data_IF_806586796709
#
_entry.id   IF_806586796709
#
_cell.length_a   1.000
_cell.length_b   1.000
_cell.length_c   1.000
_cell.angle_alpha   90.00
_cell.angle_beta   90.00
_cell.angle_gamma   90.00
#
_symmetry.space_group_name_H-M   'P 1'
#
loop_
_entity.id
_entity.type
_entity.pdbx_description
1 polymer ?
#
# COMPACT_ATOMS: atom_id res chain seq x y z
N UNK A 1 -6.78 0.49 -12.93
CA UNK A 1 -6.72 0.88 -11.25
C UNK A 1 -6.41 -0.61 -10.04
N UNK A 2 -6.79 -0.79 -9.32
CA UNK A 2 -7.29 -1.39 -8.22
C UNK A 2 -7.97 -2.58 -8.92
N UNK A 3 -9.08 -2.26 -9.28
CA UNK A 3 -9.95 -3.01 -9.50
C UNK A 3 -9.92 -4.06 -10.71
N UNK A 4 -8.54 -3.48 -11.87
CA UNK A 4 -8.06 -4.21 -12.82
C UNK A 4 -6.84 -4.76 -12.43
N UNK A 5 -6.57 -5.10 -11.24
CA UNK A 5 -5.21 -5.47 -11.16
C UNK A 5 -5.47 -6.85 -10.84
N UNK A 6 -5.38 -7.87 -11.90
CA UNK A 6 -5.13 -9.09 -11.98
C UNK A 6 -3.96 -10.04 -11.22
N UNK A 7 -2.74 -9.03 -11.69
CA UNK A 7 -1.46 -9.74 -11.14
C UNK A 7 -1.09 -10.97 -10.36
N UNK A 8 -2.21 -10.97 -9.05
CA UNK A 8 -1.85 -10.95 -7.63
C UNK A 8 -1.98 -12.52 -7.37
N UNK A 9 -1.06 -13.21 -7.22
CA UNK A 9 -1.41 -14.58 -6.52
C UNK A 9 -2.47 -14.86 -5.40
N UNK A 10 -3.71 -15.73 -6.09
CA UNK A 10 -4.10 -15.78 -4.99
C UNK A 10 -3.97 -16.83 -4.20
N UNK A 11 -2.49 -17.34 -4.56
CA UNK A 11 -2.10 -18.48 -2.84
C UNK A 11 -1.09 -17.80 -2.05
N UNK A 12 -0.72 -16.49 -2.37
CA UNK A 12 -0.44 -15.76 -1.17
C UNK A 12 -0.96 -14.19 -1.24
N UNK A 13 -2.37 -13.69 -1.82
CA UNK A 13 -2.84 -12.98 -1.43
C UNK A 13 -4.62 -13.41 -1.55
N UNK A 14 -4.82 -14.50 -1.00
CA UNK A 14 -6.30 -14.97 -1.10
C UNK A 14 -7.16 -13.85 -0.86
N UNK A 15 -6.89 -12.95 -0.38
CA UNK A 15 -8.63 -11.91 -0.16
C UNK A 15 -8.29 -11.05 -1.18
N UNK A 16 -7.20 -10.78 -1.64
CA UNK A 16 -6.97 -10.00 -2.33
C UNK A 16 -8.27 -9.35 -3.60
N UNK A 17 -8.83 -10.83 -4.59
CA UNK A 17 -9.97 -10.77 -5.34
C UNK A 17 -11.44 -10.21 -4.67
N UNK A 18 -11.09 -10.77 -3.55
CA UNK A 18 -12.91 -10.26 -3.12
C UNK A 18 -12.68 -8.69 -2.21
N UNK A 19 -11.28 -7.93 -2.43
CA UNK A 19 -11.19 -6.90 -1.43
C UNK A 19 -10.98 -5.45 -2.49
N UNK A 20 -10.85 -6.11 -3.29
CA UNK A 20 -9.96 -5.80 -4.55
C UNK A 20 -11.01 -3.77 -4.85
N UNK A 21 -12.49 -4.27 -5.08
CA UNK A 21 -13.61 -3.31 -5.18
C UNK A 21 -13.68 -2.58 -3.89
N UNK A 22 -13.83 -3.15 -2.95
CA UNK A 22 -13.34 -2.15 -1.63
C UNK A 22 -12.59 -1.12 -1.52
N UNK A 23 -11.20 -1.74 -1.67
CA UNK A 23 -10.01 -0.53 -1.68
C UNK A 23 -9.98 -0.14 -2.86
N UNK A 24 -10.36 -0.25 -3.91
CA UNK A 24 -11.28 1.00 -5.01
C UNK A 24 -11.90 1.89 -4.16
N UNK A 25 -13.16 1.64 -3.50
CA UNK A 25 -14.08 2.77 -3.05
C UNK A 25 -13.66 3.21 -1.91
N UNK A 26 -13.02 2.66 -1.27
CA UNK A 26 -11.97 3.76 -0.12
C UNK A 26 -11.51 4.76 -0.57
N UNK A 27 -10.80 4.79 -1.83
CA UNK A 27 -10.29 5.49 -2.19
C UNK A 27 -11.01 6.64 -2.73
N UNK A 28 -12.04 6.34 -3.38
CA UNK A 28 -13.05 7.12 -4.41
C UNK A 28 -13.60 8.05 -3.41
N UNK A 29 -13.91 7.27 -1.80
CA UNK A 29 -14.96 8.24 -1.17
C UNK A 29 -14.22 9.14 0.41
N UNK A 30 -12.71 8.55 -0.11
CA UNK A 30 -11.76 9.58 0.84
C UNK A 30 -11.43 10.68 -0.17
N UNK A 31 -11.66 10.85 -1.34
CA UNK A 31 -11.51 11.87 -2.21
C UNK A 31 -12.34 12.88 -2.66
N UNK A 32 -13.98 12.10 -2.66
CA UNK A 32 -15.20 12.31 -2.47
C UNK A 32 -14.87 13.32 -1.11
N UNK A 33 -14.97 12.60 0.11
CA UNK A 33 -14.67 13.46 1.22
C UNK A 33 -13.61 14.70 1.22
N UNK A 34 -12.75 14.69 0.67
CA UNK A 34 -11.96 15.26 0.70
C UNK A 34 -12.20 17.17 -0.07
N UNK A 35 -12.93 16.84 -1.14
CA UNK A 35 -13.31 17.87 -2.13
C UNK A 35 -14.63 18.78 -1.92
N UNK A 36 -15.50 17.97 -1.52
CA UNK A 36 -16.88 18.15 -0.58
C UNK A 36 -16.73 18.75 0.55
N UNK A 37 -16.08 18.43 0.91
CA UNK A 37 -15.88 18.94 2.47
C UNK A 37 -14.61 20.47 2.51
N UNK A 38 -14.05 20.53 1.68
CA UNK A 38 -12.80 21.67 1.21
C UNK A 38 -11.46 21.50 1.93
N UNK A 39 -11.17 20.08 1.98
CA UNK A 39 -10.25 19.88 3.06
C UNK A 39 -8.77 20.33 2.81
N UNK A 40 -7.73 20.64 2.97
CA UNK A 40 -6.47 20.55 3.15
C UNK A 40 -6.03 19.50 2.11
N UNK A 41 -5.05 19.86 1.44
CA UNK A 41 -4.45 18.32 0.17
C UNK A 41 -3.31 18.06 1.28
N UNK A 42 -2.70 18.61 1.99
CA UNK A 42 -1.99 17.92 3.30
C UNK A 42 -2.45 16.56 3.80
N UNK A 43 -3.99 16.69 4.00
CA UNK A 43 -4.74 15.62 4.48
C UNK A 43 -4.83 14.07 3.49
N UNK A 44 -4.23 14.49 2.56
CA UNK A 44 -4.05 13.04 1.67
C UNK A 44 -3.01 12.16 2.64
N UNK A 45 -2.25 12.94 2.74
CA UNK A 45 -1.00 11.90 3.66
C UNK A 45 -1.14 11.70 5.17
N UNK A 46 -1.66 13.19 5.97
CA UNK A 46 -1.66 13.27 7.24
C UNK A 46 -3.18 12.94 7.81
N UNK A 47 -4.30 12.47 7.32
CA UNK A 47 -5.46 12.12 7.35
C UNK A 47 -5.62 10.81 8.36
N UNK A 48 -6.00 11.25 9.71
CA UNK A 48 -5.70 10.19 10.55
C UNK A 48 -7.95 9.64 10.56
N UNK A 49 -7.90 9.37 9.27
CA UNK A 49 -9.13 8.59 9.18
C UNK A 49 -9.15 7.96 8.13
N UNK A 50 -10.33 7.04 7.59
CA UNK A 50 -10.25 6.32 6.25
C UNK A 50 -11.93 5.91 6.04
N UNK A 51 -12.27 5.56 5.37
CA UNK A 51 -13.90 4.60 4.93
C UNK A 51 -13.59 3.65 4.76
N UNK A 52 -14.21 2.66 4.97
CA UNK A 52 -14.83 1.06 5.13
C UNK A 52 -16.04 0.57 5.18
N UNK A 53 -16.07 -0.51 4.66
CA UNK A 53 -17.31 -1.35 4.93
C UNK A 53 -16.71 -2.24 5.70
N UNK A 54 -17.72 -3.34 5.79
CA UNK A 54 -17.37 -4.67 6.65
C UNK A 54 -16.21 -5.41 6.29
N UNK A 55 -16.09 -5.92 5.12
CA UNK A 55 -15.09 -6.36 4.76
C UNK A 55 -14.01 -5.64 4.82
N UNK A 56 -13.84 -4.74 3.98
CA UNK A 56 -12.27 -3.80 4.25
C UNK A 56 -11.97 -3.42 5.78
N UNK A 57 -12.97 -3.05 6.94
CA UNK A 57 -12.64 -3.20 7.81
C UNK A 57 -11.95 -4.09 8.75
N UNK A 58 -12.84 -5.70 8.62
CA UNK A 58 -11.76 -6.89 9.12
C UNK A 58 -10.51 -7.04 8.51
N UNK A 59 -10.13 -7.16 7.19
CA UNK A 59 -9.31 -6.61 6.82
C UNK A 59 -8.12 -5.29 7.49
N UNK A 60 -8.62 -4.45 8.13
CA UNK A 60 -8.03 -3.89 8.61
C UNK A 60 -7.72 -3.33 10.32
N UNK A 61 -8.49 -4.73 10.66
CA UNK A 61 -8.71 -5.15 12.44
C UNK A 61 -9.58 -4.28 12.90
N UNK A 62 -10.35 -3.59 11.92
CA UNK A 62 -11.48 -2.51 12.93
C UNK A 62 -12.44 -3.09 13.01
N UNK A 63 -13.32 -2.63 14.06
CA UNK A 63 -14.67 -2.70 14.83
C UNK A 63 -15.26 -2.34 13.94
N UNK A 64 -16.04 -2.46 12.50
CA UNK A 64 -17.11 -2.10 11.62
C UNK A 64 -18.10 -3.29 11.06
N UNK A 65 -18.76 -3.69 10.92
CA UNK A 65 -20.00 -4.15 10.57
C UNK A 65 -21.23 -3.86 9.42
N UNK A 66 -21.45 -4.61 8.53
CA UNK A 66 -21.95 -4.39 7.77
C UNK A 66 -21.85 -3.82 6.06
N UNK A 67 -22.23 -3.86 5.35
CA UNK A 67 -22.10 -3.18 3.93
C UNK A 67 -21.91 -1.59 4.16
N UNK A 68 -22.47 -0.91 4.45
CA UNK A 68 -22.50 0.21 4.42
C UNK A 68 -21.39 0.50 4.92
N UNK A 69 -20.88 2.42 4.32
CA UNK A 69 -19.82 2.37 4.36
C UNK A 69 -19.34 3.62 5.76
N UNK A 70 -18.18 3.65 6.59
CA UNK A 70 -18.55 4.23 7.35
C UNK A 70 -16.95 5.30 7.30
N UNK A 71 -17.20 6.30 7.95
CA UNK A 71 -15.79 7.40 8.16
C UNK A 71 -15.39 6.63 9.22
N UNK A 72 -14.05 6.37 9.59
CA UNK A 72 -13.10 5.67 10.76
C UNK A 72 -12.12 6.36 11.03
N UNK A 73 -12.24 7.11 12.02
CA UNK A 73 -10.80 8.22 12.93
C UNK A 73 -10.18 7.44 13.84
N UNK A 74 -8.98 8.03 14.11
CA UNK A 74 -8.04 7.99 15.29
C UNK A 74 -7.29 6.87 14.41
N UNK A 75 -7.07 6.37 13.37
CA UNK A 75 -6.16 5.44 12.71
C UNK A 75 -4.54 5.60 13.04
N UNK A 76 -4.56 6.89 13.22
CA UNK A 76 -2.82 7.05 13.07
C UNK A 76 -2.33 5.91 14.40
N UNK A 77 -2.93 5.29 15.38
CA UNK A 77 -3.05 4.21 16.18
C UNK A 77 -2.52 3.21 15.76
N UNK A 78 -3.04 3.21 14.56
CA UNK A 78 -3.26 2.07 13.87
C UNK A 78 -1.86 1.84 13.26
N UNK A 79 -1.20 3.09 12.90
CA UNK A 79 -0.25 3.12 11.66
C UNK A 79 -1.10 3.28 10.46
N UNK A 80 -2.65 3.37 10.04
CA UNK A 80 -2.91 3.86 9.05
C UNK A 80 -3.26 5.52 9.08
N UNK A 81 -3.91 5.79 7.74
CA UNK A 81 -4.40 7.20 7.64
C UNK A 81 -4.08 7.22 6.02
N UNK A 82 -4.77 8.34 5.91
CA UNK A 82 -4.47 9.21 3.90
C UNK A 82 -4.13 7.86 2.96
N UNK A 83 -3.42 8.45 1.85
CA UNK A 83 -3.18 7.52 0.92
C UNK A 83 -1.89 6.54 0.94
N UNK A 84 -1.23 6.73 1.91
CA UNK A 84 -0.15 5.73 2.21
C UNK A 84 -0.12 4.56 2.88
N UNK A 85 -1.80 4.46 3.61
CA UNK A 85 -2.41 3.69 4.08
C UNK A 85 -3.53 2.77 3.82
N UNK A 86 -3.09 3.60 2.56
CA UNK A 86 -4.78 2.28 1.46
C UNK A 86 -4.24 0.99 1.39
N UNK A 87 -5.16 -0.08 1.16
CA UNK A 87 -4.94 -1.59 0.51
C UNK A 87 -4.90 -1.22 -0.81
N UNK A 88 -5.24 -0.62 -1.40
CA UNK A 88 -4.81 -0.36 -2.94
C UNK A 88 -3.79 0.41 -2.81
N UNK A 89 -3.48 1.39 -2.33
CA UNK A 89 -2.16 1.98 -2.42
C UNK A 89 -0.86 0.79 -2.30
N UNK A 90 -1.27 -0.09 -1.42
CA UNK A 90 -0.49 -0.90 -0.60
C UNK A 90 -0.06 -2.38 -1.52
N UNK A 91 -1.55 -2.99 -2.20
CA UNK A 91 -1.25 -3.98 -3.16
C UNK A 91 -1.17 -2.99 -4.56
N UNK A 92 -1.13 -1.93 -4.90
CA UNK A 92 -0.57 -1.63 -6.29
C UNK A 92 0.76 -1.29 -6.66
N UNK A 93 1.50 -1.61 -5.44
CA UNK A 93 3.10 -1.07 -5.45
C UNK A 93 3.50 -2.63 -4.71
N UNK A 94 2.93 -3.37 -4.50
CA UNK A 94 3.65 -4.99 -4.43
C UNK A 94 4.09 -5.80 -5.95
N UNK A 95 4.59 -6.84 -5.75
CA UNK A 95 5.30 -8.42 -6.20
C UNK A 95 3.49 -8.84 -6.93
N UNK A 96 3.81 -9.47 -7.34
CA UNK A 96 2.57 -10.53 -7.92
C UNK A 96 2.69 -11.50 -6.31
N UNK A 97 3.77 -11.89 -5.84
CA UNK A 97 3.59 -13.41 -4.99
C UNK A 97 4.19 -12.37 -3.29
N UNK A 98 4.56 -11.50 -3.63
CA UNK A 98 5.21 -10.73 -2.22
C UNK A 98 5.11 -9.17 -2.14
N UNK A 99 5.36 -8.57 -1.01
CA UNK A 99 5.18 -7.16 -0.65
C UNK A 99 6.41 -6.41 -1.10
N UNK A 100 6.17 -5.21 -1.49
CA UNK A 100 7.82 -4.55 -1.92
C UNK A 100 7.86 -3.48 -1.35
N UNK A 101 8.77 -3.27 -0.20
CA UNK A 101 9.25 -1.74 0.11
C UNK A 101 9.74 -1.16 -0.90
N UNK A 102 10.78 -1.49 -1.68
CA UNK A 102 11.50 -0.71 -2.84
C UNK A 102 9.93 -0.19 -3.58
N UNK A 103 9.28 -1.38 -4.33
CA UNK A 103 8.27 -0.42 -4.86
C UNK A 103 7.71 0.30 -4.27
N UNK A 104 7.41 0.21 -3.18
CA UNK A 104 6.36 1.80 -2.30
C UNK A 104 7.36 2.94 -2.03
N UNK A 105 8.44 2.62 -1.81
CA UNK A 105 9.13 3.34 -1.59
C UNK A 105 9.75 4.37 -3.45
N UNK A 106 9.65 3.74 -3.99
CA UNK A 106 9.90 4.34 -5.52
C UNK A 106 8.21 5.39 -5.69
N UNK A 107 7.46 4.63 -5.58
CA UNK A 107 6.19 5.38 -5.80
C UNK A 107 5.98 6.29 -4.73
N UNK A 108 6.36 6.79 -3.76
CA UNK A 108 6.83 7.81 -2.39
C UNK A 108 7.48 8.80 -3.19
N UNK A 109 8.77 8.54 -3.50
CA UNK A 109 9.63 9.28 -3.90
C UNK A 109 9.61 9.94 -5.30
N UNK A 110 9.06 9.39 -6.27
CA UNK A 110 9.07 9.62 -7.73
C UNK A 110 7.71 10.45 -7.73
N UNK A 111 6.45 9.80 -7.11
CA UNK A 111 4.71 10.16 -7.50
C UNK A 111 4.75 11.30 -6.02
N UNK A 112 5.26 11.33 -4.90
CA UNK A 112 4.52 11.97 -4.29
C UNK A 112 5.48 13.22 -3.60
N UNK A 113 7.02 12.86 -3.49
CA UNK A 113 7.78 13.98 -3.68
C UNK A 113 8.11 14.79 -4.47
N UNK A 114 7.82 14.19 -5.99
CA UNK A 114 8.93 14.22 -6.83
C UNK A 114 10.27 14.33 -7.36
N UNK A 115 10.84 13.43 -6.69
CA UNK A 115 12.24 13.25 -6.36
C UNK A 115 12.54 11.97 -7.60
N UNK A 116 13.63 12.38 -8.56
CA UNK A 116 13.77 11.38 -9.39
C UNK A 116 14.79 10.25 -8.81
N UNK A 117 14.54 9.37 -8.70
CA UNK A 117 15.54 7.88 -8.19
C UNK A 117 16.36 7.70 -9.45
N UNK A 118 17.73 7.42 -9.41
CA UNK A 118 18.83 6.58 -9.98
C UNK A 118 18.13 5.63 -10.86
N UNK A 119 18.67 5.43 -11.92
CA UNK A 119 18.34 3.81 -12.46
C UNK A 119 19.15 3.16 -11.73
N UNK A 120 18.82 1.54 -11.25
CA UNK A 120 19.43 0.37 -10.95
C UNK A 120 20.50 0.26 -11.72
N UNK A 121 22.00 0.17 -11.16
CA UNK A 121 22.64 -0.63 -11.85
C UNK A 121 22.20 -1.91 -12.81
N UNK A 122 22.76 -1.91 -14.00
CA UNK A 122 22.62 -2.99 -14.98
C UNK A 122 22.44 -4.67 -14.05
N UNK A 123 23.65 -4.73 -13.13
CA UNK A 123 24.26 -5.83 -12.94
C UNK A 123 23.51 -6.30 -11.13
N UNK A 124 22.47 -5.50 -10.88
CA UNK A 124 21.76 -5.72 -9.82
C UNK A 124 20.94 -7.19 -9.85
N UNK A 125 21.25 -8.21 -9.51
CA UNK A 125 20.57 -9.23 -9.14
C UNK A 125 19.02 -9.01 -8.92
N UNK A 126 18.10 -9.55 -8.87
CA UNK A 126 16.94 -10.04 -9.15
C UNK A 126 16.48 -10.51 -7.64
N UNK A 127 15.30 -10.04 -6.51
CA UNK A 127 15.53 -10.43 -5.76
C UNK A 127 14.10 -11.39 -5.74
N UNK A 128 14.73 -12.40 -5.43
CA UNK A 128 14.09 -13.99 -5.10
C UNK A 128 12.40 -13.77 -5.05
N UNK A 129 11.36 -13.93 -5.36
CA UNK A 129 10.02 -14.09 -5.75
C UNK A 129 9.45 -14.42 -3.95
N UNK A 130 9.85 -15.34 -3.19
CA UNK A 130 9.78 -15.16 -2.34
C UNK A 130 10.84 -15.30 -0.90
N UNK A 131 10.65 -14.68 0.06
CA UNK A 131 11.91 -15.03 1.09
C UNK A 131 12.55 -16.04 1.50
N UNK A 132 13.76 -16.34 1.15
CA UNK A 132 14.30 -17.70 1.92
C UNK A 132 13.46 -17.96 2.75
N UNK A 133 14.00 -19.26 3.53
CA UNK A 133 13.52 -19.70 4.52
C UNK A 133 14.36 -18.84 5.73
N UNK A 134 13.33 -18.62 6.86
CA UNK A 134 13.98 -17.86 8.07
C UNK A 134 13.80 -16.40 7.96
N UNK A 135 13.98 -15.97 6.87
CA UNK A 135 14.23 -14.60 6.29
C UNK A 135 12.31 -13.89 6.21
N UNK A 136 12.31 -12.55 7.00
CA UNK A 136 11.25 -11.64 6.28
C UNK A 136 11.28 -10.79 5.26
N UNK A 137 10.50 -10.18 4.29
CA UNK A 137 10.86 -9.43 3.36
C UNK A 137 11.28 -8.41 3.63
N UNK A 138 11.17 -8.23 4.94
CA UNK A 138 12.01 -6.41 5.40
C UNK A 138 13.31 -7.13 5.55
N UNK A 139 13.92 -8.47 6.35
CA UNK A 139 14.63 -8.40 6.66
C UNK A 139 15.52 -9.06 4.99
N UNK A 140 15.26 -9.58 4.18
CA UNK A 140 15.51 -9.85 2.88
C UNK A 140 15.62 -8.45 2.22
N UNK A 141 15.01 -7.27 2.16
CA UNK A 141 14.95 -5.65 1.71
C UNK A 141 16.43 -5.45 2.35
N UNK A 142 17.08 -5.38 3.82
CA UNK A 142 17.83 -4.58 4.59
C UNK A 142 18.99 -5.75 4.26
N UNK A 143 19.17 -7.22 4.12
CA UNK A 143 20.15 -7.58 3.58
C UNK A 143 20.38 -6.83 1.91
N UNK A 144 19.43 -6.59 1.28
CA UNK A 144 19.62 -6.09 -0.09
C UNK A 144 20.35 -4.66 -0.03
N UNK A 145 19.56 -3.90 0.82
CA UNK A 145 19.95 -2.57 0.66
C UNK A 145 21.30 -2.21 1.35
N UNK A 146 21.95 -3.53 2.18
CA UNK A 146 23.24 -3.18 2.55
C UNK A 146 24.27 -3.16 1.85
N UNK A 147 24.21 -4.07 0.40
CA UNK A 147 25.23 -3.68 -0.68
C UNK A 147 25.35 -2.54 -0.73
N UNK A 148 26.29 -1.88 -0.91
CA UNK A 148 26.86 -0.06 -1.49
C UNK A 148 26.33 0.10 -2.53
N UNK A 149 26.16 -0.69 -3.67
CA UNK A 149 26.10 -1.10 -4.92
C UNK A 149 24.51 -0.70 -4.54
N UNK A 150 23.72 -1.15 -4.04
CA UNK A 150 21.91 -1.26 -4.05
C UNK A 150 21.65 -0.16 -3.13
N UNK A 151 22.72 0.33 -1.88
CA UNK A 151 21.94 1.60 -0.89
C UNK A 151 21.70 2.55 -1.79
N UNK A 152 21.84 3.16 -2.95
CA UNK A 152 21.80 4.15 -3.54
C UNK A 152 20.40 4.51 -4.66
N UNK A 153 19.59 3.45 -4.03
CA UNK A 153 18.21 3.21 -4.91
C UNK A 153 17.31 2.76 -3.98
#
# INVERSE_FOLDING_TARGET
>A
DVATLDEKSARHFPEFTSLRADMQEEVVRFFVDLFANDRDVLSLVAADHTFVNGPLARHYGLAVEGEDWRRVDGLHAAGRGGVLGFAATLAKHAGASRTSAILRGTWLSETVLGERLPKPPKDVPVLPEEPPAGLSERQLVERHSSDPRCAGC
#
